data_IF_394961150658
#
_entry.id   IF_394961150658
#
_cell.length_a   1.000
_cell.length_b   1.000
_cell.length_c   1.000
_cell.angle_alpha   90.00
_cell.angle_beta   90.00
_cell.angle_gamma   90.00
#
_symmetry.space_group_name_H-M   'P 1'
#
loop_
_entity.id
_entity.type
_entity.pdbx_description
1 polymer ?
#
# COMPACT_ATOMS: atom_id res chain seq x y z
N UNK A 1 -16.08 18.72 -2.62
CA UNK A 1 -14.57 18.05 -1.35
C UNK A 1 -14.97 17.05 -0.61
N UNK A 2 -16.67 16.95 0.17
CA UNK A 2 -16.84 15.96 0.87
C UNK A 2 -16.76 15.03 0.79
N UNK A 3 -17.72 15.04 -0.26
CA UNK A 3 -17.70 13.62 -1.11
C UNK A 3 -17.14 13.13 -1.96
N UNK A 4 -15.50 13.60 -1.99
CA UNK A 4 -14.59 13.06 -2.94
C UNK A 4 -13.71 12.31 -1.66
N UNK A 5 -13.75 12.86 -0.42
CA UNK A 5 -12.95 12.38 0.25
C UNK A 5 -13.88 11.02 1.04
N UNK A 6 -14.61 11.15 1.90
CA UNK A 6 -15.58 10.32 2.07
C UNK A 6 -16.24 9.26 1.62
N UNK A 7 -16.35 9.58 0.03
CA UNK A 7 -17.36 8.65 -0.81
C UNK A 7 -18.71 8.82 -0.66
N UNK A 8 -19.52 7.41 -1.31
CA UNK A 8 -20.85 7.68 -0.80
C UNK A 8 -21.50 7.14 0.16
N UNK A 9 -20.68 6.14 0.89
CA UNK A 9 -20.80 5.89 2.35
C UNK A 9 -20.32 6.38 3.19
N UNK A 10 -19.93 7.86 3.00
CA UNK A 10 -19.47 8.70 4.11
C UNK A 10 -20.50 9.14 5.14
N UNK A 11 -20.48 9.41 5.93
CA UNK A 11 -20.86 10.03 6.91
C UNK A 11 -21.96 11.13 6.64
N UNK A 12 -20.97 12.13 6.10
CA UNK A 12 -21.25 13.38 5.61
C UNK A 12 -22.02 13.35 3.73
N UNK A 13 -21.75 12.19 3.50
CA UNK A 13 -22.12 12.43 1.83
C UNK A 13 -23.58 12.94 1.27
N UNK A 14 -23.51 13.97 0.64
CA UNK A 14 -24.91 14.54 0.30
C UNK A 14 -24.62 15.93 -0.76
N UNK A 15 -26.02 16.41 -0.68
CA UNK A 15 -25.94 17.75 -1.48
C UNK A 15 -25.42 18.67 -0.34
N UNK A 16 -24.28 19.34 -1.20
CA UNK A 16 -23.59 20.12 0.02
C UNK A 16 -23.68 21.91 -0.42
N UNK A 17 -24.52 21.88 -1.47
CA UNK A 17 -24.73 23.51 -2.09
C UNK A 17 -26.33 23.42 -2.26
N UNK A 18 -26.89 22.91 -1.60
CA UNK A 18 -28.79 22.96 -1.18
C UNK A 18 -28.68 22.59 -3.06
N UNK A 19 -28.66 22.49 -3.97
CA UNK A 19 -28.92 23.17 -5.44
C UNK A 19 -29.97 21.46 -5.40
N UNK A 20 -30.11 20.68 -4.68
CA UNK A 20 -30.81 19.46 -5.37
C UNK A 20 -30.28 18.34 -6.10
N UNK A 21 -28.74 18.25 -6.01
CA UNK A 21 -28.15 17.74 -6.56
C UNK A 21 -26.90 17.20 -5.85
N UNK A 22 -26.55 15.16 -5.89
CA UNK A 22 -25.27 15.12 -4.63
C UNK A 22 -24.26 15.22 -5.89
N UNK A 23 -22.89 16.19 -5.52
CA UNK A 23 -22.20 16.44 -6.73
C UNK A 23 -21.26 15.26 -5.74
N UNK A 24 -20.61 14.74 -6.33
CA UNK A 24 -19.69 13.41 -6.81
C UNK A 24 -18.51 13.37 -7.55
N UNK A 25 -17.59 14.05 -7.78
CA UNK A 25 -16.72 14.06 -8.87
C UNK A 25 -15.52 12.77 -8.70
N UNK A 26 -15.42 11.65 -7.94
CA UNK A 26 -15.19 10.82 -7.54
C UNK A 26 -15.74 9.49 -8.05
N UNK A 27 -15.55 7.81 -8.23
CA UNK A 27 -16.10 6.76 -8.01
C UNK A 27 -16.89 6.35 -7.03
N UNK A 28 -17.17 7.02 -5.59
CA UNK A 28 -17.91 7.01 -5.05
C UNK A 28 -17.37 5.86 -3.42
N UNK A 29 -15.87 5.62 -3.47
CA UNK A 29 -15.29 5.19 -2.95
C UNK A 29 -14.44 6.02 -1.78
N UNK A 30 -14.12 7.02 -2.53
CA UNK A 30 -13.73 7.87 -1.02
C UNK A 30 -12.00 7.61 -1.14
N UNK A 31 -11.40 8.77 -0.61
CA UNK A 31 -9.79 9.00 -0.15
C UNK A 31 -9.43 8.19 0.59
N UNK A 32 -10.26 8.39 2.09
CA UNK A 32 -10.39 8.11 3.07
C UNK A 32 -10.52 6.34 3.45
N UNK A 33 -11.23 5.69 2.12
CA UNK A 33 -11.50 4.55 2.04
C UNK A 33 -9.91 3.57 1.55
N UNK A 34 -10.03 4.40 0.27
CA UNK A 34 -8.21 3.93 -0.44
C UNK A 34 -7.20 4.34 0.48
N UNK A 35 -7.22 5.03 1.20
CA UNK A 35 -5.77 5.29 2.33
C UNK A 35 -5.91 4.20 3.58
N UNK A 36 -7.13 3.67 3.80
CA UNK A 36 -7.13 2.38 4.70
C UNK A 36 -6.97 1.22 4.15
N UNK A 37 -7.56 1.09 2.58
CA UNK A 37 -7.13 -0.28 2.17
C UNK A 37 -5.70 -0.21 1.45
N UNK A 38 -5.25 1.10 1.43
CA UNK A 38 -3.48 0.68 0.86
C UNK A 38 -3.17 0.36 2.14
N UNK A 39 -3.09 0.82 3.16
CA UNK A 39 -2.22 0.49 4.41
C UNK A 39 -2.77 -0.90 5.12
N UNK A 40 -3.87 -1.31 4.64
CA UNK A 40 -4.85 -2.97 4.91
C UNK A 40 -3.87 -3.93 4.23
N UNK A 41 -3.60 -3.84 3.05
CA UNK A 41 -3.19 -4.50 1.95
C UNK A 41 -2.15 -5.05 1.93
N UNK A 42 -1.08 -3.72 2.46
CA UNK A 42 0.23 -3.15 2.69
C UNK A 42 0.87 -4.55 3.32
N UNK A 43 -0.13 -3.62 4.49
CA UNK A 43 0.15 -4.35 5.85
C UNK A 43 -0.09 -6.19 5.39
N UNK A 44 -1.18 -6.45 5.13
CA UNK A 44 -1.15 -8.01 4.74
C UNK A 44 -0.12 -8.76 3.89
N UNK A 45 0.70 -7.74 2.83
CA UNK A 45 1.21 -8.26 2.05
C UNK A 45 2.80 -8.26 2.82
N UNK A 46 2.89 -7.35 3.60
CA UNK A 46 4.03 -7.50 4.98
C UNK A 46 4.46 -8.36 5.75
N UNK A 47 3.40 -8.54 6.29
CA UNK A 47 2.99 -10.01 7.09
C UNK A 47 2.83 -11.53 6.12
N UNK A 48 2.67 -11.72 5.13
CA UNK A 48 2.82 -12.85 4.58
C UNK A 48 4.22 -13.59 4.85
N UNK A 49 3.84 -14.89 4.80
CA UNK A 49 5.25 -16.08 5.27
C UNK A 49 6.20 -15.79 4.11
N UNK A 50 5.97 -15.22 3.00
CA UNK A 50 6.95 -15.55 1.84
C UNK A 50 7.31 -14.17 1.64
N UNK A 51 6.81 -13.31 2.22
CA UNK A 51 7.49 -11.68 2.27
C UNK A 51 9.11 -11.81 2.17
N UNK A 52 9.73 -11.42 1.11
CA UNK A 52 10.82 -11.07 1.39
C UNK A 52 11.16 -9.29 2.07
N UNK A 53 12.34 -9.33 2.11
CA UNK A 53 12.99 -7.85 2.36
C UNK A 53 12.20 -6.76 2.20
N UNK A 54 11.93 -6.47 0.64
CA UNK A 54 11.58 -5.33 -0.29
C UNK A 54 10.18 -5.18 0.01
N UNK A 55 9.25 -6.38 0.50
CA UNK A 55 7.91 -6.46 0.53
C UNK A 55 7.66 -5.64 1.74
N UNK A 56 8.66 -5.96 3.33
CA UNK A 56 8.05 -5.92 4.28
C UNK A 56 8.97 -4.24 4.52
N UNK A 57 10.03 -4.30 3.99
CA UNK A 57 10.02 -2.45 3.55
C UNK A 57 9.23 -1.34 3.62
N UNK A 58 8.70 -1.76 1.71
CA UNK A 58 7.87 -1.03 1.30
C UNK A 58 6.39 -1.19 1.79
N UNK A 59 6.48 -2.39 2.32
CA UNK A 59 4.97 -2.63 3.02
C UNK A 59 4.40 -1.42 4.07
N UNK A 60 5.72 -1.24 4.96
CA UNK A 60 5.65 -0.31 6.18
C UNK A 60 5.36 1.18 5.64
N UNK A 61 6.40 1.56 4.47
CA UNK A 61 6.44 2.73 3.87
C UNK A 61 4.63 2.93 3.47
N UNK A 62 4.51 2.21 2.44
CA UNK A 62 3.14 2.34 2.51
C UNK A 62 1.70 2.52 3.58
N UNK A 63 2.08 1.93 4.91
CA UNK A 63 1.47 2.02 5.53
C UNK A 63 1.17 3.25 6.37
N UNK A 64 2.58 3.91 6.67
CA UNK A 64 2.57 5.07 6.71
C UNK A 64 2.17 6.23 6.03
N UNK A 65 2.66 6.46 5.01
CA UNK A 65 2.01 7.60 3.97
C UNK A 65 0.86 7.13 4.15
N UNK A 66 0.13 6.10 4.34
CA UNK A 66 -0.98 5.85 3.72
C UNK A 66 -1.90 6.85 5.42
N UNK A 67 -1.14 6.24 6.76
CA UNK A 67 -1.68 7.28 7.55
C UNK A 67 -1.72 8.91 7.35
N UNK A 68 -0.79 9.19 7.08
CA UNK A 68 -0.48 10.48 6.31
C UNK A 68 -1.49 11.03 5.76
N UNK A 69 -1.54 10.69 4.77
CA UNK A 69 -2.78 11.13 3.57
C UNK A 69 -4.36 10.84 4.25
N UNK A 70 -4.57 9.71 4.97
CA UNK A 70 -5.79 9.76 5.88
C UNK A 70 -6.05 11.12 7.38
N UNK A 71 -5.04 11.68 7.65
CA UNK A 71 -5.50 12.70 8.67
C UNK A 71 -4.85 14.22 8.11
N UNK A 72 -4.50 13.86 6.57
CA UNK A 72 -4.60 14.86 5.59
C UNK A 72 -6.08 15.25 4.87
N UNK A 73 -6.84 14.17 4.86
CA UNK A 73 -7.64 13.95 3.90
C UNK A 73 -8.83 14.20 4.79
N UNK A 74 -8.86 14.28 6.63
CA UNK A 74 -9.81 14.46 7.22
C UNK A 74 -9.94 15.72 7.73
N UNK A 75 -8.95 16.49 7.57
CA UNK A 75 -8.52 17.60 8.02
C UNK A 75 -9.21 18.76 6.81
N UNK A 76 -8.69 18.48 5.44
CA UNK A 76 -9.44 18.69 3.93
C UNK A 76 -10.85 18.49 4.40
N UNK A 77 -11.46 17.28 4.80
CA UNK A 77 -12.44 17.06 4.97
C UNK A 77 -13.71 18.13 6.18
N UNK A 78 -13.01 18.26 7.52
CA UNK A 78 -13.21 19.16 8.23
C UNK A 78 -13.44 20.37 7.76
N UNK A 79 -12.21 21.12 7.00
CA UNK A 79 -12.07 22.48 6.86
C UNK A 79 -13.45 22.68 5.21
N UNK A 80 -13.60 21.93 4.89
CA UNK A 80 -15.11 21.68 3.83
C UNK A 80 -16.30 21.94 4.41
N UNK A 81 -16.57 20.98 5.37
CA UNK A 81 -18.05 20.98 6.62
C UNK A 81 -17.58 22.54 6.69
N UNK A 82 -16.95 23.36 7.30
CA UNK A 82 -16.52 24.42 7.74
C UNK A 82 -16.92 25.72 6.53
N UNK A 83 -16.37 25.53 5.22
CA UNK A 83 -17.09 26.43 3.85
C UNK A 83 -18.65 25.69 3.61
N UNK A 84 -19.30 24.67 3.76
CA UNK A 84 -20.20 24.68 3.71
C UNK A 84 -21.65 25.02 4.27
N UNK A 85 -20.85 25.36 5.90
CA UNK A 85 -21.64 25.65 6.86
C UNK A 85 -21.49 27.14 7.30
N UNK A 86 -20.34 27.92 6.49
CA UNK A 86 -20.16 29.31 6.71
C UNK A 86 -21.28 30.56 6.30
N UNK A 87 -21.64 31.24 7.61
CA UNK A 87 -22.90 32.42 7.10
C UNK A 87 -21.54 33.72 6.70
N UNK A 88 -20.63 33.68 6.96
CA UNK A 88 -19.61 34.69 6.33
C UNK A 88 -18.49 34.57 6.04
N UNK A 89 -18.18 35.16 4.81
CA UNK A 89 -16.99 35.09 3.44
C UNK A 89 -15.65 35.00 4.34
N UNK A 90 -15.03 35.64 5.00
CA UNK A 90 -13.58 35.55 5.75
C UNK A 90 -13.66 34.82 6.22
N UNK A 91 -14.17 33.90 7.01
CA UNK A 91 -14.53 32.65 7.78
C UNK A 91 -14.39 31.34 6.13
N UNK A 92 -15.23 31.55 5.32
CA UNK A 92 -15.02 30.37 4.53
C UNK A 92 -14.07 30.89 3.73
N UNK A 93 -13.69 31.78 3.54
CA UNK A 93 -12.05 32.05 2.65
C UNK A 93 -10.73 31.16 3.57
N UNK A 94 -10.99 31.82 4.65
CA UNK A 94 -10.22 31.27 6.06
C UNK A 94 -10.30 29.29 6.00
N UNK A 95 -11.33 28.57 5.64
CA UNK A 95 -11.57 27.22 6.06
C UNK A 95 -11.17 26.89 4.12
N UNK A 96 -11.68 27.77 3.30
CA UNK A 96 -11.22 27.21 1.57
C UNK A 96 -9.66 26.66 1.60
N UNK A 97 -9.26 27.88 2.09
CA UNK A 97 -7.24 27.59 2.17
C UNK A 97 -6.68 26.75 2.67
N UNK A 98 -7.10 26.35 3.96
CA UNK A 98 -6.73 25.20 4.61
C UNK A 98 -7.40 24.15 4.33
N UNK A 99 -8.53 23.92 3.74
CA UNK A 99 -8.69 22.58 2.38
C UNK A 99 -7.82 22.65 2.06
N UNK A 100 -7.59 23.58 1.06
CA UNK A 100 -7.16 23.46 -0.29
C UNK A 100 -5.17 23.00 0.01
N UNK A 101 -4.91 23.97 0.99
CA UNK A 101 -3.27 22.95 1.80
C UNK A 101 -3.52 21.84 2.17
N UNK A 102 -4.48 21.32 3.03
CA UNK A 102 -4.51 20.06 3.41
C UNK A 102 -4.92 19.04 2.34
N UNK A 103 -5.48 19.42 1.40
CA UNK A 103 -5.68 18.33 0.12
C UNK A 103 -4.48 18.34 -0.83
N UNK A 104 -3.49 19.33 -1.40
CA UNK A 104 -2.51 19.47 -1.80
C UNK A 104 -1.59 18.58 -1.12
N UNK A 105 -0.98 18.97 0.35
CA UNK A 105 -0.30 18.09 1.02
C UNK A 105 -0.81 16.59 1.36
N UNK A 106 -2.25 16.37 1.23
CA UNK A 106 -2.54 14.87 0.71
C UNK A 106 -2.12 13.93 -0.41
N UNK A 107 -2.47 14.90 -1.15
CA UNK A 107 -1.68 14.38 -2.42
C UNK A 107 -0.38 14.40 -2.67
N UNK A 108 0.37 15.24 -2.89
CA UNK A 108 1.70 15.16 -2.44
C UNK A 108 3.24 14.77 -1.44
N UNK A 109 2.44 15.28 -0.37
CA UNK A 109 2.77 15.32 0.84
C UNK A 109 3.61 16.61 0.64
N UNK A 110 4.57 17.01 1.68
CA UNK A 110 5.11 18.48 2.20
C UNK A 110 6.50 18.33 3.14
N UNK A 111 7.41 19.19 3.17
CA UNK A 111 8.34 18.93 4.22
C UNK A 111 7.93 19.78 5.19
N UNK A 112 8.00 18.58 6.72
CA UNK A 112 7.50 19.22 7.55
C UNK A 112 8.71 20.04 8.33
N UNK A 113 9.74 19.59 8.67
CA UNK A 113 10.62 19.55 9.39
C UNK A 113 11.57 20.64 8.92
N UNK A 114 11.23 20.98 7.45
CA UNK A 114 11.95 22.33 6.85
C UNK A 114 13.43 21.43 6.37
N UNK A 115 13.81 20.24 6.06
CA UNK A 115 15.13 19.78 5.73
C UNK A 115 15.27 20.10 4.00
N UNK A 116 14.31 20.02 3.51
CA UNK A 116 14.46 20.41 2.18
C UNK A 116 13.78 18.82 1.41
N UNK A 117 13.41 18.23 2.22
CA UNK A 117 13.17 17.15 1.23
C UNK A 117 11.70 16.00 2.09
N UNK A 118 11.02 15.60 1.44
CA UNK A 118 9.63 14.77 1.86
C UNK A 118 10.36 14.02 2.17
N UNK A 119 10.25 13.52 3.55
CA UNK A 119 10.55 12.16 4.04
C UNK A 119 9.26 11.03 4.10
N UNK A 120 9.69 9.87 4.56
CA UNK A 120 9.02 8.67 5.08
C UNK A 120 8.69 9.33 6.31
N UNK A 121 8.77 9.99 6.74
CA UNK A 121 8.72 10.44 8.33
C UNK A 121 6.54 10.56 8.58
N UNK A 122 6.50 10.77 9.90
CA UNK A 122 5.43 11.80 10.17
C UNK A 122 5.13 12.30 9.89
N UNK A 123 3.89 13.01 8.88
CA UNK A 123 3.64 13.69 9.03
C UNK A 123 3.91 14.48 7.19
N UNK A 124 4.69 13.72 6.80
CA UNK A 124 5.20 14.58 5.28
C UNK A 124 4.78 13.97 4.14
N UNK A 125 4.64 12.44 3.88
CA UNK A 125 4.42 11.88 3.05
C UNK A 125 2.98 11.80 2.63
N UNK A 126 2.59 12.37 1.16
CA UNK A 126 1.66 12.12 0.78
C UNK A 126 1.07 10.56 -0.44
N UNK A 127 -0.11 10.76 -0.89
CA UNK A 127 -0.79 9.51 -2.15
C UNK A 127 0.00 9.56 -3.15
N UNK A 128 1.26 10.15 -3.51
CA UNK A 128 2.18 9.97 -4.57
C UNK A 128 3.96 8.68 -3.71
N UNK A 129 3.86 9.16 -2.86
CA UNK A 129 4.54 7.82 -1.83
C UNK A 129 3.85 6.89 -1.63
N UNK A 130 2.29 6.83 -1.11
CA UNK A 130 1.89 5.31 -1.35
C UNK A 130 2.01 4.83 -2.31
N UNK A 131 1.99 5.43 -3.54
CA UNK A 131 1.46 5.02 -5.18
C UNK A 131 3.36 4.53 -5.26
N UNK A 132 4.02 5.64 -5.01
CA UNK A 132 5.64 4.46 -5.59
C UNK A 132 6.16 3.20 -4.49
N UNK A 133 5.77 3.35 -3.75
CA UNK A 133 6.22 2.58 -2.50
C UNK A 133 5.36 1.23 -2.34
N UNK A 134 3.91 1.37 -2.92
CA UNK A 134 2.89 -0.02 -3.75
C UNK A 134 3.27 -0.08 -4.79
N UNK A 135 4.37 0.29 -5.74
CA UNK A 135 4.72 -0.53 -6.78
C UNK A 135 6.28 -1.14 -6.25
N UNK A 136 7.02 -0.47 -5.81
CA UNK A 136 8.20 -1.48 -5.48
C UNK A 136 7.93 -2.76 -4.63
N UNK A 137 6.81 -2.53 -3.52
CA UNK A 137 6.63 -3.74 -3.28
C UNK A 137 6.08 -5.04 -4.14
N UNK A 138 5.71 -4.63 -5.43
CA UNK A 138 5.53 -5.49 -6.59
C UNK A 138 7.00 -6.07 -7.51
N UNK A 139 8.15 -5.15 -7.04
CA UNK A 139 9.27 -5.98 -7.49
C UNK A 139 9.88 -7.19 -6.89
N UNK A 140 10.28 -7.79 -8.04
CA UNK A 140 11.02 -9.11 -7.67
C UNK A 140 12.33 -9.32 -8.27
N UNK A 141 13.16 -9.63 -6.76
CA UNK A 141 14.81 -9.92 -7.69
C UNK A 141 14.44 -11.52 -8.17
N UNK A 142 14.98 -11.68 -9.03
CA UNK A 142 15.86 -13.15 -10.01
C UNK A 142 16.91 -13.20 -9.26
N UNK A 143 17.17 -14.79 -8.87
CA UNK A 143 18.23 -15.57 -8.09
C UNK A 143 18.69 -16.69 -9.19
N UNK A 144 19.86 -16.94 -9.63
CA UNK A 144 19.87 -17.67 -10.61
C UNK A 144 19.25 -19.38 -9.67
N UNK A 145 18.66 -20.19 -10.53
CA UNK A 145 18.80 -21.50 -9.65
C UNK A 145 19.83 -22.45 -9.35
N UNK A 146 19.79 -22.79 -7.80
CA UNK A 146 20.79 -23.65 -7.43
C UNK A 146 21.35 -24.25 -8.39
N UNK A 147 22.79 -24.98 -9.05
CA UNK A 147 22.99 -25.80 -9.89
C UNK A 147 22.82 -27.00 -8.96
N UNK A 148 22.10 -27.74 -9.62
CA UNK A 148 22.31 -29.23 -8.94
C UNK A 148 23.32 -29.54 -8.44
N UNK A 149 23.33 -29.76 -7.20
CA UNK A 149 24.54 -30.39 -6.14
C UNK A 149 24.84 -31.92 -7.43
N UNK A 150 26.31 -31.63 -7.37
CA UNK A 150 27.01 -32.40 -8.32
C UNK A 150 27.19 -33.65 -7.51
N UNK A 151 26.09 -34.89 -8.12
CA UNK A 151 26.04 -35.96 -7.48
C UNK A 151 27.20 -36.88 -7.22
N UNK A 152 27.24 -36.85 -5.85
CA UNK A 152 28.38 -37.80 -5.30
C UNK A 152 28.48 -39.06 -6.76
N UNK A 153 29.60 -39.27 -7.21
CA UNK A 153 29.87 -40.65 -7.91
C UNK A 153 29.22 -42.12 -7.31
N UNK A 154 28.52 -42.56 -8.34
CA UNK A 154 27.79 -43.65 -7.81
C UNK A 154 28.29 -44.56 -7.76
N UNK A 155 28.91 -45.49 -6.58
CA UNK A 155 29.68 -46.32 -6.83
C UNK A 155 29.69 -47.30 -7.54
N UNK A 156 30.77 -47.48 -8.41
CA UNK A 156 30.49 -48.59 -9.29
C UNK A 156 30.27 -49.70 -8.89
N UNK A 157 29.05 -50.81 -8.69
CA UNK A 157 28.68 -51.87 -8.77
C UNK A 157 29.60 -52.95 -9.29
N UNK A 158 30.97 -53.28 -8.89
CA UNK A 158 31.76 -54.13 -9.30
C UNK A 158 30.95 -55.54 -9.81
N UNK A 159 30.36 -56.01 -10.51
CA UNK A 159 29.90 -57.35 -10.94
C UNK A 159 31.28 -58.63 -11.36
N UNK A 160 31.49 -58.79 -10.19
CA UNK A 160 32.62 -60.12 -10.21
C UNK A 160 31.51 -61.25 -10.21
N UNK A 161 31.28 -62.11 -11.00
CA UNK A 161 30.76 -63.21 -11.19
C UNK A 161 31.20 -64.43 -10.67
N UNK A 162 29.84 -64.90 -9.90
CA UNK A 162 29.85 -66.36 -9.70
C UNK A 162 28.63 -67.20 -9.47
N UNK A 163 28.80 -67.52 -10.94
CA UNK A 163 28.07 -68.59 -11.76
C UNK A 163 28.51 -69.46 -11.72
N UNK A 164 28.20 -70.29 -10.37
CA UNK A 164 28.48 -72.13 -10.36
C UNK A 164 27.28 -72.49 -9.61
N UNK A 165 26.90 -73.25 -10.46
CA UNK A 165 24.99 -74.83 -10.91
C UNK A 165 25.68 -75.65 -10.52
N UNK A 166 24.81 -76.15 -8.88
CA UNK A 166 24.99 -77.51 -8.94
C UNK A 166 23.48 -77.85 -7.94
N UNK A 167 22.98 -78.34 -9.23
CA UNK A 167 21.65 -78.98 -8.29
C UNK A 167 21.46 -80.53 -9.28
N UNK A 168 22.30 -81.61 -8.99
CA UNK A 168 21.68 -83.05 -9.09
C UNK A 168 22.60 -83.65 -8.27
N UNK A 169 22.05 -84.12 -7.57
CA UNK A 169 21.01 -85.48 -7.59
C UNK A 169 20.54 -85.65 -5.82
N UNK A 170 18.84 -86.19 -5.85
CA UNK A 170 19.45 -87.28 -4.52
C UNK A 170 17.44 -87.55 -5.12
N UNK A 171 17.37 -88.86 -6.08
CA UNK A 171 16.81 -89.75 -5.60
C UNK A 171 16.88 -90.83 -4.49
#
# INVERSE_FOLDING_TARGET
MVNIIEGSKGPNFGDKNGNGQVENPGDGFGVLTYASAAAAHAGLAAAASYADALVKLHGQHVMDAAANVTDRATLARDKALVVAGAADLSAATAAAAEMADAAGKAFKGFDANGNGSIELVKGESGSLVVYDHAQLMATFTLAPAAAPAAGRPRRSCRSSGAWRRSWRRLG
#
